data_IF_227388593798
#
_entry.id   IF_227388593798
#
_cell.length_a   1.000
_cell.length_b   1.000
_cell.length_c   1.000
_cell.angle_alpha   90.00
_cell.angle_beta   90.00
_cell.angle_gamma   90.00
#
_symmetry.space_group_name_H-M   'P 1'
#
loop_
_entity.id
_entity.type
_entity.pdbx_description
1 polymer ?
#
# COMPACT_ATOMS: atom_id res chain seq x y z
N UNK A 1 -26.67 44.52 -8.30
CA UNK A 1 -25.51 44.37 -8.20
C UNK A 1 -25.28 42.66 -7.57
N UNK A 2 -24.18 41.72 -8.21
CA UNK A 2 -24.28 40.65 -8.48
C UNK A 2 -23.42 40.68 -7.53
N UNK A 3 -22.97 39.65 -6.28
CA UNK A 3 -21.84 38.94 -5.88
C UNK A 3 -21.57 37.68 -6.44
N UNK A 4 -20.72 37.45 -7.14
CA UNK A 4 -20.07 36.03 -7.43
C UNK A 4 -19.82 35.56 -6.22
N UNK A 5 -19.85 33.92 -6.79
CA UNK A 5 -19.50 32.89 -6.34
C UNK A 5 -18.22 32.67 -6.31
N UNK A 6 -17.64 32.40 -4.73
CA UNK A 6 -16.78 31.96 -4.39
C UNK A 6 -16.45 30.24 -4.30
N UNK A 7 -16.27 30.44 -5.76
CA UNK A 7 -16.20 28.46 -5.90
C UNK A 7 -14.75 28.17 -5.72
N UNK A 8 -14.59 27.62 -4.26
CA UNK A 8 -13.39 27.23 -3.45
C UNK A 8 -12.48 26.25 -5.13
N UNK A 9 -11.76 26.79 -4.88
CA UNK A 9 -10.80 26.33 -6.25
C UNK A 9 -9.74 25.33 -5.52
N UNK A 10 -10.29 24.10 -4.77
CA UNK A 10 -9.25 22.84 -4.17
C UNK A 10 -8.55 22.82 -5.12
N UNK A 11 -7.27 22.49 -5.61
CA UNK A 11 -6.07 21.80 -6.43
C UNK A 11 -6.53 20.52 -7.01
N UNK A 12 -6.27 20.08 -8.33
CA UNK A 12 -6.96 19.05 -9.05
C UNK A 12 -6.21 18.01 -8.56
N UNK A 13 -5.64 17.67 -7.31
CA UNK A 13 -5.25 15.99 -7.01
C UNK A 13 -6.65 15.56 -5.63
N UNK A 14 -7.78 16.34 -5.77
CA UNK A 14 -8.99 15.93 -4.33
C UNK A 14 -10.00 15.53 -5.01
N UNK A 15 -10.12 14.91 -6.63
CA UNK A 15 -11.46 15.32 -6.96
C UNK A 15 -11.66 13.41 -6.95
N UNK A 16 -11.08 12.49 -6.71
CA UNK A 16 -11.00 11.08 -6.89
C UNK A 16 -10.07 10.40 -5.70
N UNK A 17 -10.55 11.14 -4.39
CA UNK A 17 -9.67 10.39 -3.26
C UNK A 17 -10.69 9.52 -2.93
N UNK A 18 -10.61 8.34 -3.55
CA UNK A 18 -11.11 7.16 -3.03
C UNK A 18 -10.61 6.54 -1.96
N UNK A 19 -11.79 6.27 -0.86
CA UNK A 19 -11.09 6.24 0.06
C UNK A 19 -9.89 5.21 0.57
N UNK A 20 -8.97 5.24 1.34
CA UNK A 20 -8.02 4.29 1.30
C UNK A 20 -8.43 2.64 1.34
N UNK A 21 -9.42 2.49 1.98
CA UNK A 21 -9.81 1.38 2.35
C UNK A 21 -10.23 0.44 0.78
N UNK A 22 -10.59 1.33 -0.52
CA UNK A 22 -11.00 1.20 -1.26
C UNK A 22 -9.96 0.66 -2.30
N UNK A 23 -8.86 1.24 -2.33
CA UNK A 23 -7.34 0.81 -3.04
C UNK A 23 -7.09 -0.15 -2.62
N UNK A 24 -7.39 -0.16 -0.95
CA UNK A 24 -7.02 -1.74 -0.88
C UNK A 24 -7.10 -2.78 -0.75
N UNK A 25 -8.87 -3.22 -0.84
CA UNK A 25 -9.45 -3.68 -1.94
C UNK A 25 -9.21 -3.94 -3.00
N UNK A 26 -8.85 -2.82 -3.73
CA UNK A 26 -8.98 -2.96 -5.08
C UNK A 26 -7.46 -3.67 -5.39
N UNK A 27 -6.28 -3.33 -4.62
CA UNK A 27 -5.26 -4.14 -4.89
C UNK A 27 -5.17 -5.33 -4.62
N UNK A 28 -5.68 -5.43 -3.49
CA UNK A 28 -6.37 -7.12 -3.05
C UNK A 28 -6.90 -8.08 -4.47
N UNK A 29 -8.40 -7.65 -5.06
CA UNK A 29 -8.61 -7.94 -6.08
C UNK A 29 -7.62 -7.92 -7.20
N UNK A 30 -6.91 -7.13 -7.66
CA UNK A 30 -5.98 -7.37 -8.45
C UNK A 30 -4.93 -8.49 -8.19
N UNK A 31 -4.87 -8.77 -6.86
CA UNK A 31 -3.69 -9.88 -6.82
C UNK A 31 -4.21 -11.25 -6.74
N UNK A 32 -5.72 -11.30 -6.47
CA UNK A 32 -6.53 -12.24 -7.02
C UNK A 32 -7.10 -12.64 -8.01
N UNK A 33 -6.79 -11.60 -8.81
CA UNK A 33 -6.76 -11.84 -10.28
C UNK A 33 -5.83 -12.33 -11.20
N UNK A 34 -4.74 -12.20 -10.33
CA UNK A 34 -3.08 -12.84 -10.97
C UNK A 34 -2.60 -11.43 -12.07
N UNK A 35 -2.83 -9.96 -11.48
CA UNK A 35 -2.54 -8.85 -11.89
C UNK A 35 -1.55 -8.03 -11.46
N UNK A 36 -0.34 -8.42 -11.12
CA UNK A 36 0.85 -8.22 -10.16
C UNK A 36 1.10 -6.99 -10.09
N UNK A 37 1.07 -6.41 -11.68
CA UNK A 37 1.29 -4.75 -11.61
C UNK A 37 0.04 -3.74 -11.70
N UNK A 38 -1.06 -3.90 -11.60
CA UNK A 38 -2.08 -3.12 -11.47
C UNK A 38 -2.17 -3.92 -9.77
N UNK A 39 -1.79 -4.37 -9.38
CA UNK A 39 -1.76 -4.84 -7.75
C UNK A 39 -0.56 -3.44 -7.03
N UNK A 40 0.77 -3.28 -7.62
CA UNK A 40 1.44 -2.88 -7.12
C UNK A 40 0.88 -0.95 -7.75
N UNK A 41 0.64 -1.03 -8.53
CA UNK A 41 -0.41 0.67 -8.61
C UNK A 41 -1.41 0.94 -7.37
N UNK A 42 -2.44 0.00 -7.06
CA UNK A 42 -3.37 0.31 -6.08
C UNK A 42 -2.72 0.24 -5.05
N UNK A 43 -1.80 -0.38 -4.58
CA UNK A 43 -0.74 -0.57 -3.24
C UNK A 43 -0.38 0.72 -2.87
N UNK A 44 0.89 0.60 -4.17
CA UNK A 44 0.72 2.16 -3.99
C UNK A 44 0.44 3.28 -3.48
N UNK A 45 -0.44 3.86 -4.54
CA UNK A 45 -1.81 4.92 -4.26
C UNK A 45 -1.98 4.42 -2.54
N UNK A 46 -2.79 3.82 -2.44
CA UNK A 46 -3.03 2.94 -0.50
C UNK A 46 -2.18 3.83 0.28
N UNK A 47 -0.95 3.07 0.04
CA UNK A 47 0.59 3.52 1.23
C UNK A 47 0.90 4.68 1.17
N UNK A 48 0.49 5.58 -0.38
CA UNK A 48 1.19 7.14 0.00
C UNK A 48 0.24 7.92 0.67
N UNK A 49 -1.24 7.53 0.41
CA UNK A 49 -2.56 7.91 1.10
C UNK A 49 -2.91 8.11 2.68
N UNK A 50 -1.45 6.42 3.37
CA UNK A 50 -1.49 6.48 4.77
C UNK A 50 -0.41 5.41 4.84
N UNK A 51 0.41 6.01 4.75
CA UNK A 51 2.06 6.01 4.72
C UNK A 51 2.03 5.05 6.08
N UNK A 52 1.49 5.59 7.75
CA UNK A 52 1.44 5.62 8.39
C UNK A 52 0.47 4.02 8.82
N UNK A 53 -0.10 3.60 7.69
CA UNK A 53 -1.06 2.05 8.01
C UNK A 53 0.49 0.65 7.49
N UNK A 54 0.33 0.02 8.88
CA UNK A 54 0.67 -1.40 8.04
C UNK A 54 0.07 -2.11 7.27
N UNK A 55 -1.39 -1.88 7.38
CA UNK A 55 -2.10 -2.62 6.46
C UNK A 55 -1.96 -2.47 5.17
N UNK A 56 -1.65 -1.29 4.53
CA UNK A 56 -1.26 -0.92 3.31
C UNK A 56 0.37 -1.60 3.26
N UNK A 57 1.34 -1.13 3.66
CA UNK A 57 2.55 -1.67 3.70
C UNK A 57 2.43 -3.36 3.03
N UNK A 58 1.49 -3.82 3.88
CA UNK A 58 1.24 -5.08 3.56
C UNK A 58 1.18 -5.44 2.24
N UNK A 59 0.03 -4.65 1.90
CA UNK A 59 -0.46 -5.34 0.61
C UNK A 59 0.60 -5.03 -0.20
N UNK A 60 1.22 -3.50 -0.21
CA UNK A 60 2.25 -3.25 -0.94
C UNK A 60 3.49 -4.27 -1.13
N UNK A 61 3.99 -4.81 -0.06
CA UNK A 61 4.64 -5.72 -0.24
C UNK A 61 4.23 -7.23 -1.02
N UNK A 62 3.15 -7.60 -0.63
CA UNK A 62 2.50 -9.03 -1.19
C UNK A 62 2.15 -8.43 -3.00
N UNK A 63 1.58 -7.56 -2.96
CA UNK A 63 2.19 -6.94 -4.51
C UNK A 63 2.91 -7.16 -4.93
N UNK A 64 4.60 -6.52 -4.59
CA UNK A 64 5.95 -6.53 -5.30
C UNK A 64 6.22 -7.92 -4.69
N UNK A 65 6.01 -9.08 -4.09
CA UNK A 65 6.33 -10.12 -4.48
C UNK A 65 5.34 -10.92 -5.55
N UNK A 66 4.17 -10.56 -5.44
CA UNK A 66 3.60 -11.21 -6.84
C UNK A 66 3.83 -10.75 -8.15
N UNK A 67 5.02 -9.58 -8.11
CA UNK A 67 5.52 -8.64 -9.25
C UNK A 67 6.91 -9.48 -9.68
N UNK A 68 7.54 -10.07 -8.55
CA UNK A 68 9.04 -10.86 -9.03
C UNK A 68 9.49 -9.67 -8.15
N UNK A 69 9.78 -8.60 -7.25
CA UNK A 69 10.18 -7.39 -6.84
C UNK A 69 10.98 -7.75 -5.10
N UNK A 70 11.49 -8.75 -5.29
CA UNK A 70 11.30 -9.35 -3.31
C UNK A 70 12.31 -8.39 -2.64
N UNK A 71 13.31 -7.43 -3.71
CA UNK A 71 13.86 -6.46 -2.87
C UNK A 71 13.03 -5.37 -2.45
N UNK A 72 12.06 -4.85 -3.39
CA UNK A 72 11.29 -3.84 -2.97
C UNK A 72 10.37 -4.34 -1.57
N UNK A 73 9.88 -5.43 -1.66
CA UNK A 73 9.04 -6.07 -0.51
C UNK A 73 10.04 -5.89 0.65
N UNK A 74 10.83 -6.27 0.86
CA UNK A 74 12.06 -6.67 1.73
C UNK A 74 11.47 -4.72 2.71
N UNK A 75 12.36 -3.82 1.58
CA UNK A 75 12.47 -2.50 1.93
C UNK A 75 10.76 -2.10 2.57
N UNK A 76 9.61 -2.44 2.00
CA UNK A 76 8.58 -1.55 2.39
C UNK A 76 7.77 -2.75 3.71
N UNK A 77 8.51 -3.57 4.15
CA UNK A 77 8.00 -4.31 5.38
C UNK A 77 9.07 -3.88 6.30
N UNK A 78 10.10 -3.66 6.16
CA UNK A 78 11.11 -3.02 7.20
C UNK A 78 10.85 -1.89 7.79
N UNK A 79 10.48 -0.41 6.85
CA UNK A 79 10.31 0.63 6.60
C UNK A 79 9.06 0.39 7.56
N UNK A 80 7.70 -0.14 7.34
CA UNK A 80 6.36 -0.25 8.01
C UNK A 80 6.33 -1.02 9.28
N UNK A 81 7.90 -1.50 9.79
CA UNK A 81 7.95 -2.55 11.21
C UNK A 81 8.64 -1.16 11.90
N UNK A 82 9.49 -0.62 11.34
CA UNK A 82 9.91 0.75 12.16
C UNK A 82 8.94 1.35 12.14
N UNK A 83 7.82 2.02 11.77
CA UNK A 83 6.94 2.94 11.94
C UNK A 83 6.12 2.64 13.32
N UNK A 84 6.56 1.64 14.14
CA UNK A 84 5.97 1.13 15.67
C UNK A 84 4.30 1.20 15.51
N UNK A 85 3.69 0.41 14.70
CA UNK A 85 2.25 0.38 15.23
C UNK A 85 1.96 -0.21 16.74
N UNK A 86 1.30 0.83 16.89
CA UNK A 86 0.90 0.04 18.20
C UNK A 86 -0.46 -1.10 18.38
N UNK A 87 -0.88 -1.65 17.65
CA UNK A 87 -1.05 -2.62 17.29
C UNK A 87 -0.40 -4.11 16.70
N UNK A 88 -0.18 -4.59 17.86
CA UNK A 88 0.99 -5.93 17.86
C UNK A 88 0.91 -6.97 17.28
N UNK A 89 -0.83 -7.16 16.45
CA UNK A 89 -0.87 -8.22 15.55
C UNK A 89 -0.69 -8.29 14.02
N UNK A 90 -0.88 -7.12 13.79
CA UNK A 90 -0.67 -6.53 12.35
C UNK A 90 1.30 -6.78 12.37
N UNK A 91 2.02 -6.31 13.03
CA UNK A 91 3.39 -6.67 13.56
C UNK A 91 4.06 -7.60 13.28
N UNK A 92 2.64 -9.10 14.08
CA UNK A 92 3.93 -10.34 14.01
C UNK A 92 3.35 -10.70 12.09
N UNK A 93 2.08 -10.11 11.86
CA UNK A 93 2.09 -10.51 10.30
C UNK A 93 2.99 -10.04 9.35
N UNK A 94 3.73 -9.01 9.82
CA UNK A 94 4.86 -7.94 8.71
C UNK A 94 6.26 -8.77 9.01
N UNK A 95 6.30 -9.49 10.23
CA UNK A 95 7.40 -10.18 10.60
C UNK A 95 7.41 -11.56 10.06
N UNK A 96 6.41 -12.41 9.36
CA UNK A 96 6.15 -13.26 8.78
C UNK A 96 6.24 -13.29 7.35
N UNK A 97 5.94 -12.02 6.80
CA UNK A 97 5.72 -11.92 5.63
C UNK A 97 7.35 -11.31 5.31
N UNK A 98 8.14 -10.72 6.29
CA UNK A 98 9.64 -10.24 5.87
C UNK A 98 10.14 -11.73 5.85
N UNK A 99 9.66 -12.36 6.93
CA UNK A 99 10.80 -13.75 6.90
C UNK A 99 10.87 -14.46 5.57
N UNK A 100 9.69 -14.61 5.12
CA UNK A 100 8.94 -15.53 4.11
C UNK A 100 9.61 -14.50 2.73
N UNK A 101 9.65 -13.53 2.56
CA UNK A 101 10.38 -12.42 1.74
C UNK A 101 12.04 -12.71 1.51
N UNK A 102 12.82 -12.57 3.30
CA UNK A 102 13.98 -12.82 2.59
C UNK A 102 14.12 -14.70 2.32
N UNK A 103 13.57 -15.40 2.76
CA UNK A 103 13.55 -16.98 2.19
C UNK A 103 13.70 -16.85 1.03
N UNK A 104 12.34 -16.48 0.22
CA UNK A 104 12.35 -16.61 -1.50
C UNK A 104 13.81 -15.78 -1.85
N UNK A 105 13.96 -14.52 -1.19
CA UNK A 105 15.30 -13.82 -1.46
C UNK A 105 16.61 -14.49 -1.43
N UNK A 106 16.92 -15.26 -0.44
CA UNK A 106 17.55 -16.63 -0.16
C UNK A 106 17.98 -17.22 -1.21
N UNK A 107 16.57 -17.78 -1.98
CA UNK A 107 16.30 -18.87 -2.82
C UNK A 107 16.98 -18.28 -4.60
N UNK A 108 16.44 -17.09 -4.91
CA UNK A 108 17.01 -16.33 -5.95
C UNK A 108 18.12 -16.27 -6.35
#
# INVERSE_FOLDING_TARGET
MRRRAVRSRLPARDRWRAPPRFLRRAASCALAAGQPRSAVEYAKKAHSLSPADPSAARLLAAAFRAAGKLSDAEEVLVMAMALKSENDVLTSELRNDLAEVRRLLAQS
#
